data_IF_750238624465
#
_entry.id   IF_750238624465
#
_cell.length_a   1.000
_cell.length_b   1.000
_cell.length_c   1.000
_cell.angle_alpha   90.00
_cell.angle_beta   90.00
_cell.angle_gamma   90.00
#
_symmetry.space_group_name_H-M   'P 1'
#
loop_
_entity.id
_entity.type
_entity.pdbx_description
1 polymer ?
#
# COMPACT_ATOMS: atom_id res chain seq x y z
N UNK A 1 14.53 2.08 -10.39
CA UNK A 1 13.41 3.64 -9.99
C UNK A 1 13.43 3.53 -8.85
N UNK A 2 13.46 5.16 -8.66
CA UNK A 2 13.07 5.06 -6.80
C UNK A 2 11.62 5.38 -7.06
N UNK A 3 11.09 4.83 -5.98
CA UNK A 3 9.56 5.07 -5.61
C UNK A 3 9.25 6.76 -5.50
N UNK A 4 7.90 6.70 -5.38
CA UNK A 4 7.66 7.95 -5.13
C UNK A 4 8.14 8.27 -3.51
N UNK A 5 8.46 9.96 -3.42
CA UNK A 5 9.31 9.86 -2.28
C UNK A 5 8.42 11.57 -1.54
N UNK A 6 7.33 10.90 -1.62
CA UNK A 6 6.50 11.80 -0.69
C UNK A 6 5.43 12.76 -1.94
N UNK A 7 4.40 13.59 -1.34
CA UNK A 7 3.59 14.24 -2.15
C UNK A 7 4.41 14.77 -3.67
N UNK A 8 3.61 15.34 -4.08
CA UNK A 8 4.04 16.39 -5.10
C UNK A 8 4.26 17.50 -5.05
N UNK A 9 4.91 18.33 -5.30
CA UNK A 9 5.17 20.38 -5.39
C UNK A 9 4.08 20.52 -5.08
N UNK A 10 3.48 21.35 -4.11
CA UNK A 10 2.31 21.70 -4.70
C UNK A 10 0.67 21.29 -3.41
N UNK A 11 0.77 19.77 -3.30
CA UNK A 11 0.12 19.19 -2.61
C UNK A 11 0.52 19.26 -1.19
N UNK A 12 -0.88 19.90 -0.56
CA UNK A 12 -1.04 20.20 0.89
C UNK A 12 -1.88 19.56 1.77
N UNK A 13 -2.83 18.71 0.91
CA UNK A 13 -3.40 17.61 1.67
C UNK A 13 -2.79 16.81 3.07
N UNK A 14 -3.52 16.36 4.25
CA UNK A 14 -2.98 15.80 5.62
C UNK A 14 -3.18 14.41 5.02
N UNK A 15 -2.03 13.37 5.64
CA UNK A 15 -2.23 12.18 5.84
C UNK A 15 -3.80 11.80 5.98
N UNK A 16 -4.50 11.89 6.71
CA UNK A 16 -6.38 11.51 6.84
C UNK A 16 -6.91 11.91 5.13
N UNK A 17 -6.85 13.11 4.97
CA UNK A 17 -7.21 14.06 3.61
C UNK A 17 -6.97 12.49 2.25
N UNK A 18 -6.05 12.48 2.40
CA UNK A 18 -5.27 11.28 1.06
C UNK A 18 -5.94 10.12 1.39
N UNK A 19 -5.95 9.30 2.38
CA UNK A 19 -6.95 8.42 3.38
C UNK A 19 -7.87 8.42 2.94
N UNK A 20 -8.75 9.38 3.09
CA UNK A 20 -10.27 9.93 3.22
C UNK A 20 -10.33 9.26 1.13
N UNK A 21 -9.35 9.99 0.47
CA UNK A 21 -9.56 10.18 -1.11
C UNK A 21 -9.17 9.39 -1.86
N UNK A 22 -8.89 8.04 -1.09
CA UNK A 22 -8.30 6.74 -1.53
C UNK A 22 -8.87 5.73 -1.23
N UNK A 23 -9.86 4.82 -2.14
CA UNK A 23 -10.55 3.79 -1.79
C UNK A 23 -9.90 2.50 -1.21
N UNK A 24 -8.96 2.34 -2.05
CA UNK A 24 -7.37 1.10 -1.65
C UNK A 24 -6.77 1.30 -0.67
N UNK A 25 -6.20 2.38 -0.20
CA UNK A 25 -5.60 2.60 0.66
C UNK A 25 -6.76 2.62 2.06
N UNK A 26 -8.02 3.40 2.14
CA UNK A 26 -8.95 3.57 3.28
C UNK A 26 -9.25 1.77 3.60
N UNK A 27 -9.79 0.97 2.23
CA UNK A 27 -10.31 0.07 2.49
C UNK A 27 -8.81 -0.97 3.11
N UNK A 28 -7.67 -0.52 2.49
CA UNK A 28 -6.81 -1.69 2.98
C UNK A 28 -6.37 -1.35 4.81
N UNK A 29 -6.58 0.09 5.26
CA UNK A 29 -6.38 0.60 6.46
C UNK A 29 -7.82 0.03 7.51
N UNK A 30 -8.46 -0.02 6.82
CA UNK A 30 -9.92 -0.31 7.90
C UNK A 30 -9.88 -1.61 7.93
N UNK A 31 -9.20 -2.79 6.69
CA UNK A 31 -9.07 -3.79 6.75
C UNK A 31 -8.22 -4.78 8.24
N UNK A 32 -8.29 -5.76 8.56
CA UNK A 32 -7.71 -6.20 10.21
C UNK A 32 -6.47 -7.43 9.07
N UNK A 33 -6.00 -6.94 7.93
CA UNK A 33 -4.95 -7.78 7.56
C UNK A 33 -3.72 -7.22 7.16
N UNK A 34 -3.32 -5.96 7.70
CA UNK A 34 -2.27 -4.98 7.53
C UNK A 34 -1.00 -5.54 8.07
N UNK A 35 -1.73 -6.14 9.72
CA UNK A 35 -0.45 -5.67 10.79
C UNK A 35 0.43 -6.69 10.73
N UNK A 36 0.53 -7.70 9.84
CA UNK A 36 2.02 -8.53 9.44
C UNK A 36 2.98 -7.57 8.79
N UNK A 37 2.58 -7.00 7.90
CA UNK A 37 3.18 -6.19 6.50
C UNK A 37 3.42 -4.51 7.25
N UNK A 38 2.48 -4.14 8.06
CA UNK A 38 2.74 -2.48 8.31
C UNK A 38 4.24 -2.56 9.25
N UNK A 39 4.92 -2.82 9.98
CA UNK A 39 6.25 -2.90 9.89
C UNK A 39 6.96 -2.24 9.20
N UNK A 40 7.30 -3.27 7.96
CA UNK A 40 8.03 -3.41 6.96
C UNK A 40 7.78 -2.45 5.96
N UNK A 41 6.37 -2.41 5.54
CA UNK A 41 5.56 -1.21 4.61
C UNK A 41 6.62 -0.13 5.11
N UNK A 42 6.20 0.46 6.52
CA UNK A 42 6.62 1.73 7.33
C UNK A 42 8.15 1.85 6.87
N UNK A 43 8.87 0.77 6.88
CA UNK A 43 10.37 0.96 6.49
C UNK A 43 10.68 1.59 4.70
N UNK A 44 9.89 1.38 3.95
CA UNK A 44 10.07 1.86 2.81
C UNK A 44 9.25 2.95 2.40
N UNK A 45 7.66 3.09 2.84
CA UNK A 45 7.15 4.20 2.95
C UNK A 45 6.95 5.45 3.87
N UNK A 46 7.63 5.37 4.80
CA UNK A 46 7.37 5.92 6.28
C UNK A 46 6.11 5.59 6.78
N UNK A 47 6.17 6.46 8.43
CA UNK A 47 5.12 6.15 9.15
C UNK A 47 3.90 6.92 8.93
N UNK A 48 2.96 6.49 8.37
CA UNK A 48 1.58 7.17 8.05
C UNK A 48 0.52 7.61 8.92
N UNK A 49 0.97 6.77 10.58
CA UNK A 49 0.28 6.87 11.45
C UNK A 49 0.15 8.21 12.55
N UNK A 50 -0.83 7.98 13.60
CA UNK A 50 -0.32 9.46 14.47
C UNK A 50 0.84 9.12 15.39
N UNK A 51 1.12 8.13 15.24
CA UNK A 51 2.87 7.21 16.57
C UNK A 51 3.83 8.05 15.35
N UNK A 52 3.54 8.73 14.40
CA UNK A 52 4.43 9.69 13.90
C UNK A 52 4.60 11.30 14.73
N UNK A 53 5.28 11.82 14.89
CA UNK A 53 4.56 13.60 15.10
C UNK A 53 4.38 14.28 14.19
N UNK A 54 5.40 13.88 13.59
CA UNK A 54 5.37 15.72 12.02
C UNK A 54 4.12 14.96 11.03
N UNK A 55 3.54 15.66 11.06
CA UNK A 55 2.40 15.87 9.94
C UNK A 55 2.40 15.87 8.42
N UNK A 56 3.92 16.56 8.18
CA UNK A 56 3.93 16.48 6.82
C UNK A 56 4.91 15.03 6.59
N UNK A 57 5.74 15.11 7.37
CA UNK A 57 6.18 13.20 7.36
C UNK A 57 5.18 11.95 7.37
N UNK A 58 4.03 12.59 8.17
CA UNK A 58 3.01 11.11 8.16
C UNK A 58 1.63 11.16 6.08
N UNK A 59 1.63 12.73 6.17
CA UNK A 59 1.47 12.88 4.75
C UNK A 59 2.16 12.26 3.63
N UNK A 60 3.33 12.42 3.16
CA UNK A 60 3.89 11.79 2.40
C UNK A 60 3.76 10.47 2.81
N UNK A 61 4.22 9.59 3.89
CA UNK A 61 4.18 8.46 3.62
C UNK A 61 2.90 7.67 3.51
N UNK A 62 1.62 8.63 3.63
CA UNK A 62 0.80 8.48 3.03
C UNK A 62 0.12 8.06 2.04
N UNK A 63 1.02 9.47 0.89
CA UNK A 63 0.66 9.20 -0.10
C UNK A 63 1.43 8.16 -0.85
N UNK A 64 3.01 7.87 -0.31
CA UNK A 64 3.84 6.92 -1.08
C UNK A 64 3.24 5.14 -0.73
N UNK A 65 2.35 5.09 0.33
CA UNK A 65 1.67 3.94 0.34
C UNK A 65 0.49 3.62 -0.46
N UNK A 66 -0.53 4.79 -0.70
CA UNK A 66 -1.62 5.16 -1.76
C UNK A 66 -1.21 5.04 -2.84
N UNK A 67 0.29 5.48 -3.43
CA UNK A 67 0.96 5.02 -4.85
C UNK A 67 1.09 3.32 -5.10
N UNK A 68 1.58 2.99 -3.75
CA UNK A 68 1.71 1.45 -4.29
C UNK A 68 0.82 0.47 -3.92
N UNK A 69 0.03 1.09 -2.77
CA UNK A 69 -1.33 0.18 -3.26
C UNK A 69 -2.04 0.42 -4.48
N UNK A 70 -2.20 1.45 -4.96
CA UNK A 70 -3.18 1.66 -6.76
C UNK A 70 -2.01 1.14 -7.29
N UNK A 71 -1.02 1.07 -6.93
CA UNK A 71 0.00 -0.01 -8.73
C UNK A 71 -0.28 -1.09 -8.68
N UNK A 72 -0.47 -1.65 -6.95
CA UNK A 72 -1.06 -3.32 -7.24
C UNK A 72 -2.46 -3.36 -7.27
N UNK A 73 -3.36 -2.54 -6.95
CA UNK A 73 -4.59 -2.77 -7.35
C UNK A 73 -4.87 -2.21 -8.81
N UNK A 74 -3.79 -1.96 -9.46
CA UNK A 74 -3.67 -2.26 -10.90
C UNK A 74 -3.72 -3.15 -11.95
N UNK A 75 -2.75 -4.03 -11.36
CA UNK A 75 -2.01 -5.21 -12.02
C UNK A 75 -2.88 -6.07 -13.29
N UNK A 76 -2.43 -6.30 -13.70
CA UNK A 76 -3.44 -7.36 -15.19
C UNK A 76 -4.03 -8.50 -13.96
N UNK A 77 -5.56 -8.41 -14.09
CA UNK A 77 -5.77 -9.57 -13.37
C UNK A 77 -5.88 -11.01 -13.98
N UNK A 78 -5.44 -10.66 -15.11
CA UNK A 78 -5.09 -11.91 -16.17
C UNK A 78 -4.07 -12.69 -15.31
N UNK A 79 -2.62 -12.07 -14.79
CA UNK A 79 -1.82 -12.60 -14.61
C UNK A 79 -1.56 -12.97 -13.20
N UNK A 80 -2.99 -12.60 -12.23
CA UNK A 80 -3.31 -12.77 -11.03
C UNK A 80 -4.13 -13.39 -10.45
N UNK A 81 -4.12 -14.61 -9.38
CA UNK A 81 -4.75 -15.57 -8.86
C UNK A 81 -5.92 -14.80 -8.00
N UNK A 82 -7.01 -15.15 -7.86
CA UNK A 82 -8.32 -14.74 -7.25
C UNK A 82 -8.20 -12.96 -7.38
N UNK A 83 -7.41 -12.02 -7.78
CA UNK A 83 -7.69 -10.30 -7.60
C UNK A 83 -8.55 -10.22 -8.75
N UNK A 84 -9.03 -8.83 -8.51
CA UNK A 84 -9.98 -8.17 -9.78
C UNK A 84 -9.23 -7.04 -9.90
N UNK A 85 -8.81 -6.56 -11.02
CA UNK A 85 -7.87 -4.97 -11.42
C UNK A 85 -8.84 -4.02 -10.67
N UNK A 86 -8.43 -3.01 -10.43
CA UNK A 86 -9.44 -1.49 -10.07
C UNK A 86 -10.53 -1.84 -8.77
N UNK A 87 -10.21 -2.92 -8.14
CA UNK A 87 -11.74 -2.82 -7.64
C UNK A 87 -11.36 -1.86 -6.29
N UNK A 88 -10.42 -1.53 -6.27
CA UNK A 88 -10.15 -0.99 -4.91
C UNK A 88 -9.80 -1.34 -3.10
N UNK A 89 -9.46 -2.88 -3.63
CA UNK A 89 -8.92 -3.63 -2.51
C UNK A 89 -7.33 -4.24 -3.06
N UNK A 90 -7.00 -5.01 -1.93
CA UNK A 90 -5.89 -6.07 -2.23
C UNK A 90 -5.96 -7.52 -1.94
N UNK A 91 -6.12 -7.63 -3.42
CA UNK A 91 -7.10 -9.19 -3.19
C UNK A 91 -6.06 -10.45 -2.19
N UNK A 92 -6.38 -11.33 -1.64
CA UNK A 92 -5.48 -12.40 -1.69
C UNK A 92 -5.33 -12.70 -0.22
N UNK A 93 -5.69 -11.45 1.12
CA UNK A 93 -5.56 -11.60 1.82
C UNK A 93 -6.74 -12.58 2.61
N UNK A 94 -5.95 -13.62 3.82
CA UNK A 94 -7.30 -14.95 4.22
C UNK A 94 -6.31 -14.67 5.78
N UNK A 95 -7.86 -15.24 6.53
CA UNK A 95 -7.09 -15.43 7.93
C UNK A 95 -7.22 -14.03 8.74
N UNK A 96 -7.90 -12.90 8.39
CA UNK A 96 -6.99 -11.87 8.89
C UNK A 96 -5.63 -11.57 8.35
N UNK A 97 -5.16 -11.84 7.07
CA UNK A 97 -3.61 -11.36 6.87
C UNK A 97 -2.56 -12.78 6.78
N UNK A 98 -3.24 -13.83 8.12
CA UNK A 98 -2.12 -14.84 8.34
C UNK A 98 -1.47 -15.67 6.68
N UNK A 99 -2.68 -15.91 6.09
CA UNK A 99 -2.27 -16.62 4.65
C UNK A 99 -2.47 -15.41 3.98
N UNK A 100 -1.25 -15.34 3.07
CA UNK A 100 -1.37 -15.06 1.63
C UNK A 100 -1.48 -15.91 0.18
N UNK A 101 -2.58 -15.92 -0.24
CA UNK A 101 -2.45 -16.19 -1.55
C UNK A 101 -1.23 -16.13 -2.24
N UNK A 102 -0.77 -16.90 -2.99
CA UNK A 102 0.49 -16.84 -3.89
C UNK A 102 -0.31 -16.62 -5.19
N UNK A 103 0.92 -15.46 -5.75
CA UNK A 103 0.60 -14.97 -7.49
C UNK A 103 -0.83 -14.03 -6.95
N UNK A 104 -1.15 -13.24 -5.96
CA UNK A 104 -2.31 -13.09 -5.98
C UNK A 104 -1.49 -10.95 -5.02
N UNK A 105 -2.50 -10.21 -5.54
CA UNK A 105 -2.41 -8.62 -5.14
C UNK A 105 -1.63 -8.63 -3.54
N UNK A 106 -1.98 -9.19 -2.39
CA UNK A 106 -1.80 -9.56 -0.63
C UNK A 106 -0.02 -10.29 -1.24
N UNK A 107 0.29 -10.94 -2.29
CA UNK A 107 1.41 -11.69 -2.50
C UNK A 107 2.77 -10.42 -3.19
N UNK A 108 2.10 -9.95 -3.75
CA UNK A 108 2.93 -8.69 -4.41
C UNK A 108 3.01 -7.33 -3.29
N UNK A 109 2.38 -7.55 -2.58
CA UNK A 109 2.04 -6.48 -1.47
C UNK A 109 3.43 -6.91 -0.16
N UNK A 110 3.55 -8.29 0.17
CA UNK A 110 4.04 -8.43 0.83
C UNK A 110 5.78 -8.96 0.10
N UNK A 111 5.81 -8.72 -1.00
CA UNK A 111 6.82 -8.97 -1.69
C UNK A 111 7.46 -7.34 -1.52
N UNK A 112 6.61 -6.47 -2.06
CA UNK A 112 7.14 -5.03 -1.44
C UNK A 112 7.40 -4.51 -0.51
N UNK A 113 6.66 -5.62 0.75
CA UNK A 113 7.56 -5.07 2.32
C UNK A 113 8.51 -5.82 2.66
N UNK A 114 8.94 -6.92 1.64
CA UNK A 114 10.61 -7.45 2.18
C UNK A 114 11.29 -6.55 1.20
N UNK A 115 11.31 -6.22 -0.17
CA UNK A 115 12.19 -5.56 -1.01
C UNK A 115 12.16 -4.06 -1.15
N UNK A 116 10.87 -3.32 -0.75
CA UNK A 116 10.44 -2.08 -1.09
C UNK A 116 10.25 -1.96 -2.48
N UNK A 117 10.75 -0.69 -3.27
CA UNK A 117 10.38 -0.21 -4.50
C UNK A 117 11.17 -1.37 -5.44
N UNK A 118 11.88 -1.95 -5.39
CA UNK A 118 13.13 -2.85 -6.44
C UNK A 118 11.56 -4.28 -6.63
N UNK A 119 10.86 -4.46 -6.12
CA UNK A 119 10.10 -5.46 -6.01
C UNK A 119 9.20 -4.71 -7.48
N UNK A 120 8.52 -3.89 -7.37
CA UNK A 120 7.69 -3.51 -8.19
C UNK A 120 8.06 -3.19 -9.47
N UNK A 121 9.20 -3.39 -10.02
CA UNK A 121 9.67 -3.81 -11.23
C UNK A 121 9.67 -5.40 -11.81
N UNK A 122 8.93 -6.11 -11.07
CA UNK A 122 9.60 -7.64 -11.22
C UNK A 122 7.61 -8.27 -11.82
N UNK A 123 6.77 -7.14 -11.21
CA UNK A 123 5.42 -7.53 -11.48
C UNK A 123 4.71 -6.95 -12.56
#
# INVERSE_FOLDING_TARGET
MAGPMGRPVGDQRSAQKIIEQSTVLKHFLDGHHRWQLEHDLKQHVGDWTQANPDPESRANAAYDLERVLRFIDNLDERKLDGSDERNGNIDGFAERGVIIQHNSEADCLDQFAREGYAALRAF
#
